data_IF_486783079015
#
_entry.id   IF_486783079015
#
_cell.length_a   1.000
_cell.length_b   1.000
_cell.length_c   1.000
_cell.angle_alpha   90.00
_cell.angle_beta   90.00
_cell.angle_gamma   90.00
#
_symmetry.space_group_name_H-M   'P 1'
#
loop_
_entity.id
_entity.type
_entity.pdbx_description
1 polymer ?
#
# COMPACT_ATOMS: atom_id res chain seq x y z
N UNK A 1 -10.54 -1.40 -5.18
CA UNK A 1 -11.39 -1.98 -3.88
C UNK A 1 -10.38 -1.24 -2.78
N UNK A 2 -11.07 -0.87 -1.38
CA UNK A 2 -10.40 -0.21 0.06
C UNK A 2 -9.54 -1.35 0.33
N UNK A 3 -8.68 -0.60 0.80
CA UNK A 3 -7.06 -1.40 1.50
C UNK A 3 -7.38 -2.56 2.95
N UNK A 4 -8.99 -2.01 3.56
CA UNK A 4 -9.93 -3.07 4.11
C UNK A 4 -10.32 -4.08 3.72
N UNK A 5 -10.20 -4.65 2.11
CA UNK A 5 -10.74 -5.30 1.33
C UNK A 5 -12.23 -5.18 1.25
N UNK A 6 -13.09 -3.66 1.80
CA UNK A 6 -14.13 -3.07 1.31
C UNK A 6 -13.80 -3.00 -0.38
N UNK A 7 -15.22 -3.14 -1.10
CA UNK A 7 -15.51 -3.30 -2.12
C UNK A 7 -15.07 -1.58 -2.65
N UNK A 8 -15.00 -0.71 -2.22
CA UNK A 8 -14.46 0.75 -2.76
C UNK A 8 -13.90 1.68 -1.56
N UNK A 9 -13.05 2.39 -1.96
CA UNK A 9 -12.45 3.46 -0.90
C UNK A 9 -13.20 4.62 -0.72
N UNK A 10 -13.50 4.91 0.19
CA UNK A 10 -14.94 5.64 0.82
C UNK A 10 -14.34 6.95 2.06
N UNK A 11 -13.98 7.97 2.00
CA UNK A 11 -13.91 9.06 2.63
C UNK A 11 -15.28 8.85 3.89
N UNK A 12 -15.95 8.07 4.02
CA UNK A 12 -16.81 8.02 4.88
C UNK A 12 -16.17 6.53 5.90
N UNK A 13 -15.33 6.10 5.35
CA UNK A 13 -14.68 5.07 6.02
C UNK A 13 -13.19 5.49 5.74
N UNK A 14 -12.68 6.00 6.45
CA UNK A 14 -11.15 6.29 6.69
C UNK A 14 -10.21 5.11 6.65
N UNK A 15 -10.62 3.65 7.06
CA UNK A 15 -9.58 3.16 7.31
C UNK A 15 -9.45 2.09 5.43
N UNK A 16 -10.68 2.18 4.85
CA UNK A 16 -10.42 2.07 3.62
C UNK A 16 -9.08 2.83 2.62
N UNK A 17 -9.09 3.60 2.75
CA UNK A 17 -8.10 4.57 2.02
C UNK A 17 -7.25 5.08 2.73
N UNK A 18 -6.15 5.94 2.46
CA UNK A 18 -5.04 6.87 2.65
C UNK A 18 -4.94 8.16 1.68
N UNK A 19 -5.06 9.08 2.10
CA UNK A 19 -4.67 10.41 1.34
C UNK A 19 -3.24 10.57 1.44
N UNK A 20 -2.60 11.50 0.56
CA UNK A 20 -1.14 11.57 0.24
C UNK A 20 -0.91 13.33 1.29
N UNK A 21 -1.98 13.74 1.71
CA UNK A 21 -1.75 15.13 2.83
C UNK A 21 -2.08 14.51 4.28
N UNK A 22 -2.02 13.00 4.34
CA UNK A 22 -2.39 12.98 5.96
C UNK A 22 -0.82 12.39 6.44
N UNK A 23 -0.76 12.98 7.95
CA UNK A 23 0.48 12.20 8.24
C UNK A 23 1.37 11.12 8.27
N UNK A 24 2.51 10.65 7.81
CA UNK A 24 3.13 9.90 7.68
C UNK A 24 2.59 8.22 8.50
N UNK A 25 2.84 8.71 9.57
CA UNK A 25 2.33 7.93 10.62
C UNK A 25 0.69 7.16 10.56
N UNK A 26 -0.25 7.97 10.00
CA UNK A 26 -1.08 7.68 9.74
C UNK A 26 -1.39 6.84 8.65
N UNK A 27 -0.80 7.32 7.84
CA UNK A 27 -0.38 6.32 6.20
C UNK A 27 0.15 4.76 6.87
N UNK A 28 0.95 4.77 7.99
CA UNK A 28 1.75 3.53 8.21
C UNK A 28 1.31 2.74 8.70
N UNK A 29 0.21 3.53 9.64
CA UNK A 29 -0.79 2.54 10.33
C UNK A 29 -2.13 2.08 9.75
N UNK A 30 -2.30 2.94 8.63
CA UNK A 30 -3.46 2.29 7.53
C UNK A 30 -2.98 1.18 6.47
N UNK A 31 -1.71 1.71 6.13
CA UNK A 31 -1.11 0.33 5.25
C UNK A 31 -0.75 -1.05 5.92
N UNK A 32 -0.23 -1.03 7.10
CA UNK A 32 -0.45 -1.93 8.30
C UNK A 32 -1.49 -2.67 8.71
N UNK A 33 -2.25 -1.98 8.36
CA UNK A 33 -3.80 -2.04 8.96
C UNK A 33 -4.40 -3.37 7.45
N UNK A 34 -3.68 -2.84 6.97
CA UNK A 34 -4.37 -3.64 5.42
C UNK A 34 -4.94 -4.76 4.99
N UNK A 35 -5.97 -5.41 4.73
CA UNK A 35 -6.08 -6.66 4.48
C UNK A 35 -5.12 -7.58 3.66
N UNK A 36 -5.01 -9.17 4.34
CA UNK A 36 -4.01 -9.62 3.48
C UNK A 36 -4.61 -11.02 3.78
N UNK A 37 -4.10 -10.93 2.29
CA UNK A 37 -4.93 -12.87 1.82
C UNK A 37 -3.99 -13.86 2.82
N UNK A 38 -2.92 -13.52 3.78
CA UNK A 38 -2.65 -14.73 4.38
C UNK A 38 -3.18 -15.44 5.38
N UNK A 39 -2.61 -16.39 5.96
CA UNK A 39 -3.09 -17.67 7.40
C UNK A 39 -2.83 -16.88 8.46
N UNK A 40 -3.29 -18.14 9.19
CA UNK A 40 -4.09 -17.17 10.68
C UNK A 40 -2.61 -17.00 11.67
N UNK A 41 -1.98 -18.11 11.29
CA UNK A 41 -0.43 -18.40 11.85
C UNK A 41 0.92 -18.02 10.79
N UNK A 42 1.80 -18.42 11.29
CA UNK A 42 3.24 -18.46 10.61
C UNK A 42 3.30 -20.12 10.06
N UNK A 43 3.16 -21.05 10.81
CA UNK A 43 2.89 -22.52 10.24
C UNK A 43 2.18 -22.84 9.26
N UNK A 44 0.71 -22.12 9.50
CA UNK A 44 -0.16 -22.19 8.30
C UNK A 44 -0.09 -21.89 7.19
N UNK A 45 1.13 -20.13 7.04
CA UNK A 45 1.48 -19.00 5.70
C UNK A 45 2.48 -20.68 5.36
N UNK A 46 3.34 -21.08 6.19
CA UNK A 46 4.89 -21.65 5.53
C UNK A 46 3.80 -22.81 4.54
N UNK A 47 2.99 -23.65 5.18
CA UNK A 47 2.43 -24.87 4.82
C UNK A 47 1.80 -24.58 3.65
N UNK A 48 0.66 -23.57 3.82
CA UNK A 48 -0.32 -23.69 2.67
C UNK A 48 -0.47 -22.79 1.86
N UNK A 49 0.97 -21.58 1.87
CA UNK A 49 0.95 -20.34 1.03
C UNK A 49 -0.29 -19.23 1.68
N UNK A 50 0.05 -18.26 1.22
CA UNK A 50 -1.14 -17.34 0.93
C UNK A 50 -1.85 -17.15 -0.09
N UNK A 51 -3.10 -16.43 -0.28
CA UNK A 51 -3.69 -15.85 -1.63
C UNK A 51 -3.45 -14.24 -1.56
N UNK A 52 -2.31 -13.97 -2.84
CA UNK A 52 -2.58 -12.45 -3.95
C UNK A 52 -3.46 -11.76 -4.09
N UNK A 53 -4.78 -12.46 -4.67
CA UNK A 53 -5.67 -12.02 -5.13
C UNK A 53 -6.80 -11.72 -4.04
N UNK A 54 -6.75 -11.80 -3.28
CA UNK A 54 -7.83 -10.95 -2.33
C UNK A 54 -6.84 -10.47 -0.98
N UNK A 55 -5.19 -10.13 -1.44
CA UNK A 55 -4.01 -9.27 -0.37
C UNK A 55 -4.13 -7.80 -1.11
N UNK A 56 -4.40 -6.78 0.10
CA UNK A 56 -4.48 -5.51 -0.30
C UNK A 56 -2.92 -4.78 -0.40
N UNK A 57 -2.29 -5.91 0.48
CA UNK A 57 -0.31 -4.90 0.34
C UNK A 57 -0.36 -5.72 -1.34
N UNK A 58 -0.02 -6.55 -1.54
CA UNK A 58 0.24 -6.99 -3.17
C UNK A 58 -0.67 -6.33 -4.34
N UNK A 59 -1.85 -5.60 -3.73
CA UNK A 59 -2.21 -5.08 -4.85
C UNK A 59 -2.04 -3.60 -4.28
N UNK A 60 -1.47 -3.30 -3.40
CA UNK A 60 -0.65 -1.67 -3.84
C UNK A 60 0.20 -1.46 -4.56
N UNK A 61 1.10 -2.38 -3.70
CA UNK A 61 2.84 -2.63 -4.49
C UNK A 61 2.31 -2.80 -6.13
N UNK A 62 1.82 -3.93 -6.65
CA UNK A 62 1.39 -3.71 -8.35
C UNK A 62 0.96 -2.66 -8.52
N UNK A 63 -0.37 -1.94 -8.39
CA UNK A 63 -1.21 -0.82 -8.94
C UNK A 63 -0.05 0.36 -8.79
N UNK A 64 0.77 0.36 -7.64
CA UNK A 64 1.24 2.17 -7.49
C UNK A 64 2.77 2.14 -7.14
N UNK A 65 3.33 1.04 -6.64
CA UNK A 65 4.87 0.92 -5.65
C UNK A 65 5.74 0.28 -5.97
N UNK A 66 5.59 -0.86 -6.49
CA UNK A 66 6.34 -1.31 -7.77
C UNK A 66 6.13 -1.87 -9.04
N UNK A 67 7.34 -1.35 -9.79
CA UNK A 67 7.28 -0.92 -11.21
C UNK A 67 8.31 -2.38 -11.93
N UNK A 68 8.95 -2.93 -11.20
CA UNK A 68 9.54 -4.38 -11.38
C UNK A 68 8.67 -5.88 -11.31
N UNK A 69 7.97 -5.64 -12.75
CA UNK A 69 7.13 -7.29 -12.78
C UNK A 69 7.82 -8.56 -12.32
N UNK A 70 9.37 -8.42 -12.64
CA UNK A 70 9.90 -9.71 -12.09
C UNK A 70 9.97 -9.96 -10.80
N UNK A 71 10.18 -8.84 -9.93
CA UNK A 71 10.00 -8.68 -8.67
C UNK A 71 8.05 -8.68 -8.29
N UNK A 72 7.52 -8.18 -8.87
CA UNK A 72 6.10 -8.80 -8.52
C UNK A 72 5.89 -10.44 -9.03
N UNK A 73 5.97 -10.88 -9.67
CA UNK A 73 6.09 -12.21 -10.03
C UNK A 73 6.62 -13.25 -8.86
N UNK A 74 7.88 -12.89 -8.33
CA UNK A 74 8.64 -13.68 -7.55
C UNK A 74 7.86 -13.09 -6.02
N UNK A 75 7.26 -12.18 -6.03
CA UNK A 75 6.72 -11.87 -4.40
C UNK A 75 5.16 -12.91 -4.44
N UNK A 76 4.58 -12.97 -5.39
CA UNK A 76 3.54 -14.00 -6.13
C UNK A 76 4.26 -14.87 -5.48
N UNK A 77 4.85 -16.24 -6.10
CA UNK A 77 5.12 -17.49 -6.28
C UNK A 77 6.06 -17.61 -4.77
N UNK A 78 6.43 -16.66 -3.88
CA UNK A 78 7.10 -16.54 -2.76
C UNK A 78 5.51 -16.57 -1.49
N UNK A 79 4.45 -15.80 -2.22
CA UNK A 79 3.90 -15.68 -1.19
C UNK A 79 3.03 -17.16 -0.98
N UNK A 80 2.19 -17.94 -2.19
CA UNK A 80 1.55 -18.81 -2.82
C UNK A 80 2.32 -19.98 -2.37
N UNK A 81 3.47 -20.19 -1.97
CA UNK A 81 4.46 -21.01 -1.86
C UNK A 81 4.78 -21.36 -0.51
N UNK A 82 4.80 -19.92 0.21
CA UNK A 82 4.55 -19.81 1.72
C UNK A 82 6.25 -19.28 2.46
N UNK A 83 6.96 -18.98 1.07
CA UNK A 83 8.30 -18.60 2.07
C UNK A 83 8.14 -17.26 2.01
N UNK A 84 7.04 -16.22 1.32
CA UNK A 84 6.68 -14.63 1.76
C UNK A 84 6.05 -14.80 3.04
N UNK A 85 6.17 -13.86 4.11
CA UNK A 85 5.69 -14.04 5.33
C UNK A 85 5.30 -12.57 5.04
N UNK A 86 3.51 -12.38 5.45
CA UNK A 86 2.40 -11.17 5.66
C UNK A 86 3.42 -10.06 5.84
N UNK A 87 3.93 -10.08 7.26
CA UNK A 87 4.54 -9.01 7.89
C UNK A 87 6.01 -8.49 6.89
N UNK A 88 6.45 -9.25 6.51
CA UNK A 88 7.78 -8.98 5.94
C UNK A 88 7.37 -8.02 4.64
N UNK A 89 6.42 -8.74 3.79
CA UNK A 89 5.84 -7.81 2.81
C UNK A 89 5.04 -6.61 3.27
N UNK A 90 4.92 -6.74 4.38
CA UNK A 90 3.85 -5.36 4.64
C UNK A 90 4.43 -4.67 4.85
N UNK A 91 5.78 -4.73 5.72
CA UNK A 91 6.90 -3.94 6.23
C UNK A 91 7.70 -3.52 4.77
N UNK A 92 7.45 -4.08 4.23
CA UNK A 92 8.53 -3.42 2.69
C UNK A 92 7.51 -2.72 1.79
N UNK A 93 6.19 -2.99 1.64
CA UNK A 93 4.76 -1.94 1.04
C UNK A 93 4.71 -0.83 1.89
N UNK A 94 5.43 -0.91 3.55
CA UNK A 94 4.87 0.71 4.36
C UNK A 94 6.09 1.48 3.60
N UNK A 95 7.24 0.88 3.39
CA UNK A 95 8.76 1.55 3.30
C UNK A 95 8.42 2.27 1.91
N UNK A 96 8.34 1.86 0.53
CA UNK A 96 7.79 2.36 -0.83
C UNK A 96 6.88 3.07 -0.36
N UNK A 97 5.66 3.16 0.46
CA UNK A 97 4.60 4.15 0.14
C UNK A 97 4.93 5.30 0.70
N UNK A 98 5.92 4.85 2.48
CA UNK A 98 5.90 6.17 2.69
C UNK A 98 7.38 7.09 2.49
N UNK A 99 7.98 6.46 1.41
CA UNK A 99 8.82 7.16 0.73
C UNK A 99 8.40 7.95 -0.17
N UNK A 100 7.57 7.07 -1.03
CA UNK A 100 6.74 8.26 -1.89
C UNK A 100 6.52 9.00 -1.65
N UNK A 101 5.53 8.87 -0.47
CA UNK A 101 4.67 10.08 -0.19
C UNK A 101 5.37 11.12 0.41
N UNK A 102 6.75 10.91 0.89
CA UNK A 102 7.58 11.70 1.71
C UNK A 102 8.03 12.92 0.70
N UNK A 103 8.52 11.92 -0.62
CA UNK A 103 8.82 13.07 -1.96
C UNK A 103 7.31 13.92 -2.98
N UNK A 104 6.56 13.19 -2.69
CA UNK A 104 5.16 13.51 -3.23
C UNK A 104 5.22 15.02 -2.25
N UNK A 105 4.78 15.09 -0.93
CA UNK A 105 4.44 15.90 -0.17
C UNK A 105 5.70 17.36 -0.54
N UNK A 106 6.93 17.20 -0.59
CA UNK A 106 7.77 17.84 -0.76
C UNK A 106 7.94 18.63 -1.97
N UNK A 107 7.13 17.61 -2.83
CA UNK A 107 7.06 17.89 -4.44
C UNK A 107 5.79 19.28 -4.22
N UNK A 108 4.86 18.83 -3.76
CA UNK A 108 3.29 19.77 -3.59
C UNK A 108 3.83 20.77 -2.96
N UNK A 109 4.34 20.90 -2.12
CA UNK A 109 4.60 22.29 -1.28
C UNK A 109 5.36 23.05 -2.47
N UNK A 110 6.45 22.74 -2.71
CA UNK A 110 7.27 24.04 -3.98
C UNK A 110 6.43 24.23 -5.21
N UNK A 111 5.19 23.04 -5.49
CA UNK A 111 4.15 23.57 -6.76
C UNK A 111 2.40 24.12 -6.09
N UNK A 112 2.59 24.57 -4.92
CA UNK A 112 1.79 25.25 -4.08
C UNK A 112 1.66 27.15 -5.12
N UNK A 113 2.50 27.76 -5.05
CA UNK A 113 2.14 28.91 -5.65
C UNK A 113 2.10 28.79 -7.12
N UNK A 114 2.77 27.59 -8.17
CA UNK A 114 2.55 27.33 -9.55
C UNK A 114 0.88 27.36 -9.57
N UNK A 115 0.07 26.23 -8.78
CA UNK A 115 -1.12 26.13 -9.07
C UNK A 115 -2.06 27.31 -8.76
N UNK A 116 -1.99 28.51 -7.46
CA UNK A 116 -2.24 29.35 -7.49
C UNK A 116 -2.31 30.42 -8.78
N UNK A 117 -1.14 30.88 -9.72
CA UNK A 117 -0.82 31.18 -10.62
C UNK A 117 -2.34 30.79 -11.92
N UNK A 118 -2.27 29.47 -11.78
CA UNK A 118 -2.48 28.55 -12.67
C UNK A 118 -3.98 29.07 -12.42
N UNK A 119 -4.51 28.90 -11.37
CA UNK A 119 -6.29 29.54 -10.75
C UNK A 119 -6.35 30.59 -10.61
N UNK A 120 -5.22 31.67 -11.35
CA UNK A 120 -5.36 33.45 -11.26
C UNK A 120 -6.35 33.10 -9.74
N UNK A 121 -5.80 32.52 -8.94
CA UNK A 121 -6.10 33.19 -7.32
C UNK A 121 -4.81 33.67 -6.70
N UNK A 122 -5.10 34.98 -6.27
CA UNK A 122 -3.66 35.51 -5.17
C UNK A 122 -4.19 35.58 -4.22
#
# INVERSE_FOLDING_TARGET
>A
PGIDGSEKMAKRNPNSMFNFNEPLESIERKVKGALTGGRKNKEEQQKLGGDPKICMIYKILMYHFEEDDEKLASDYEMCITGKLMCGDHKKECVQKVLKFIEMHQKRKEKLIDKARELLKVN
#
